data_IF_839033480466
#
_entry.id   IF_839033480466
#
_cell.length_a   1.000
_cell.length_b   1.000
_cell.length_c   1.000
_cell.angle_alpha   90.00
_cell.angle_beta   90.00
_cell.angle_gamma   90.00
#
_symmetry.space_group_name_H-M   'P 1'
#
loop_
_entity.id
_entity.type
_entity.pdbx_description
1 polymer ?
#
# COMPACT_ATOMS: atom_id res chain seq x y z
N UNK A 1 4.48 -2.24 -10.34
CA UNK A 1 3.89 -3.62 -11.17
C UNK A 1 2.40 -3.45 -11.60
N UNK A 2 1.69 -2.74 -10.38
CA UNK A 2 0.43 -3.05 -11.06
C UNK A 2 -0.08 -1.98 -12.00
N UNK A 3 0.72 -1.12 -12.26
CA UNK A 3 0.57 -0.30 -13.43
C UNK A 3 0.90 -1.14 -14.60
N UNK A 4 1.69 -1.89 -14.38
CA UNK A 4 2.43 -2.85 -15.99
C UNK A 4 1.09 -4.06 -16.12
N UNK A 5 0.77 -4.81 -15.07
CA UNK A 5 -0.53 -5.95 -15.19
C UNK A 5 -1.89 -5.36 -15.63
N UNK A 6 -2.04 -4.09 -15.26
CA UNK A 6 -3.26 -3.42 -15.66
C UNK A 6 -3.40 -2.90 -17.84
N UNK A 7 -1.77 -2.56 -17.99
CA UNK A 7 -1.72 -2.42 -19.85
C UNK A 7 -2.13 -3.31 -20.49
N UNK A 8 -3.08 -2.96 -21.48
CA UNK A 8 -3.56 -3.88 -22.24
C UNK A 8 -3.03 -5.16 -22.99
N UNK A 9 -2.26 -4.69 -22.94
CA UNK A 9 -1.03 -5.82 -23.74
C UNK A 9 -0.65 -6.69 -22.62
N UNK A 10 -1.16 -7.01 -20.99
CA UNK A 10 -0.88 -7.74 -20.48
C UNK A 10 -1.78 -8.28 -19.90
N UNK A 11 -3.28 -7.49 -19.38
CA UNK A 11 -4.38 -7.45 -18.55
C UNK A 11 -5.69 -6.31 -19.34
N UNK A 12 -6.25 -6.96 -20.57
CA UNK A 12 -7.01 -6.25 -21.23
C UNK A 12 -8.16 -5.41 -20.21
N UNK A 13 -8.66 -5.11 -20.69
CA UNK A 13 -10.11 -3.80 -19.97
C UNK A 13 -9.93 -3.70 -18.71
N UNK A 14 -8.48 -3.18 -18.15
CA UNK A 14 -8.17 -2.94 -16.79
C UNK A 14 -7.89 -1.17 -16.67
N UNK A 15 -8.64 -0.45 -17.40
CA UNK A 15 -8.17 1.05 -17.52
C UNK A 15 -8.17 1.64 -15.85
N UNK A 16 -9.23 1.04 -14.86
CA UNK A 16 -9.23 1.50 -13.80
C UNK A 16 -8.08 1.35 -12.85
N UNK A 17 -7.76 0.14 -13.27
CA UNK A 17 -6.01 -0.15 -12.57
C UNK A 17 -4.93 0.20 -12.95
N UNK A 18 -4.74 1.11 -14.37
CA UNK A 18 -3.99 1.62 -15.03
C UNK A 18 -3.69 3.37 -14.02
N UNK A 19 -4.85 3.62 -14.02
CA UNK A 19 -5.19 5.18 -13.63
C UNK A 19 -4.78 5.07 -12.34
N UNK A 20 -5.31 4.48 -11.42
CA UNK A 20 -4.92 4.52 -10.05
C UNK A 20 -3.84 4.18 -9.40
N UNK A 21 -3.14 3.31 -10.23
CA UNK A 21 -1.70 3.20 -9.96
C UNK A 21 -0.88 3.77 -10.55
N UNK A 22 -1.32 4.70 -11.69
CA UNK A 22 -0.39 5.70 -12.36
C UNK A 22 -0.42 7.13 -11.02
N UNK A 23 -1.38 7.17 -10.61
CA UNK A 23 -1.69 8.35 -9.98
C UNK A 23 -0.81 8.46 -8.80
N UNK A 24 -0.96 6.78 -8.03
CA UNK A 24 -0.18 6.79 -7.19
C UNK A 24 1.64 6.57 -7.40
N UNK A 25 1.79 5.96 -8.46
CA UNK A 25 3.37 6.28 -8.75
C UNK A 25 4.11 7.82 -8.71
N UNK A 26 3.01 8.77 -9.43
CA UNK A 26 3.35 10.27 -9.56
C UNK A 26 3.79 11.09 -7.95
N UNK A 27 2.41 10.13 -7.00
CA UNK A 27 2.55 10.56 -5.51
C UNK A 27 3.55 10.30 -5.15
N UNK A 28 3.95 8.74 -4.93
CA UNK A 28 5.30 8.20 -4.62
C UNK A 28 6.35 8.99 -5.19
N UNK A 29 6.42 9.44 -6.36
CA UNK A 29 7.69 9.89 -6.93
C UNK A 29 8.09 11.34 -6.13
N UNK A 30 6.77 11.72 -5.88
CA UNK A 30 6.84 13.14 -4.92
C UNK A 30 7.27 13.18 -3.64
N UNK A 31 6.82 11.88 -2.88
CA UNK A 31 6.98 11.85 -1.50
C UNK A 31 9.02 11.53 -1.80
N UNK A 32 9.05 10.70 -2.76
CA UNK A 32 10.79 10.13 -2.82
C UNK A 32 11.56 11.62 -3.00
N UNK A 33 11.16 12.72 -3.97
CA UNK A 33 12.03 13.55 -4.19
C UNK A 33 11.94 14.56 -3.08
N UNK A 34 10.75 14.57 -2.37
CA UNK A 34 11.04 15.10 -0.85
C UNK A 34 11.89 14.44 -0.15
N UNK A 35 11.89 13.11 0.00
CA UNK A 35 12.55 12.59 1.02
C UNK A 35 14.04 12.60 0.46
N UNK A 36 14.52 13.02 -1.07
CA UNK A 36 15.61 13.39 -1.38
C UNK A 36 16.31 14.87 -1.41
N UNK A 37 15.50 15.82 -0.97
CA UNK A 37 15.82 17.07 -0.83
C UNK A 37 15.83 17.39 0.89
N UNK A 38 15.21 16.62 1.29
CA UNK A 38 15.64 16.77 3.28
C UNK A 38 16.28 15.76 4.37
N UNK A 39 16.64 14.54 3.35
CA UNK A 39 17.45 13.25 4.08
C UNK A 39 18.46 13.29 4.18
N UNK A 40 19.16 12.88 5.12
CA UNK A 40 20.83 12.66 4.71
C UNK A 40 21.46 12.24 3.76
N UNK A 41 22.58 12.18 3.37
CA UNK A 41 23.35 11.13 2.39
C UNK A 41 22.90 9.89 2.86
N UNK A 42 23.27 9.21 4.12
CA UNK A 42 23.29 7.81 4.44
C UNK A 42 21.63 7.07 4.12
N UNK A 43 20.63 8.35 4.33
CA UNK A 43 19.43 7.60 3.94
C UNK A 43 19.05 7.68 2.38
N UNK A 44 19.85 8.71 1.55
CA UNK A 44 19.36 8.95 0.25
C UNK A 44 20.18 8.24 -0.46
N UNK A 45 21.59 7.37 0.10
CA UNK A 45 21.89 5.77 -0.63
C UNK A 45 21.06 4.59 -0.36
N UNK A 46 20.52 4.59 0.93
CA UNK A 46 19.46 2.98 1.15
C UNK A 46 18.21 3.51 -0.20
N UNK A 47 18.02 4.24 -0.30
CA UNK A 47 17.00 4.53 -1.41
C UNK A 47 17.38 4.60 -2.46
N UNK A 48 17.97 5.13 -2.96
CA UNK A 48 18.99 4.93 -4.17
C UNK A 48 19.05 3.21 -4.73
N UNK A 49 19.77 2.81 -3.85
CA UNK A 49 19.65 1.23 -3.74
C UNK A 49 18.72 0.29 -4.15
N UNK A 50 17.55 0.57 -3.41
CA UNK A 50 15.81 -0.10 -3.16
C UNK A 50 15.20 0.06 -4.86
N UNK A 51 15.53 1.69 -4.77
CA UNK A 51 15.05 2.22 -6.29
C UNK A 51 15.85 1.49 -7.89
N UNK A 52 16.81 1.37 -7.45
CA UNK A 52 17.92 0.92 -8.55
C UNK A 52 17.53 -0.85 -8.52
N UNK A 53 16.94 -1.45 -7.37
CA UNK A 53 16.98 -2.59 -7.37
C UNK A 53 15.57 -2.72 -8.33
N UNK A 54 14.61 -2.15 -7.49
CA UNK A 54 13.03 -2.57 -8.24
C UNK A 54 13.11 -1.92 -9.30
N UNK A 55 13.72 -1.09 -10.04
CA UNK A 55 13.97 -1.16 -11.65
C UNK A 55 14.36 -1.85 -12.75
N UNK A 56 15.46 -2.72 -11.96
CA UNK A 56 16.30 -3.60 -12.57
C UNK A 56 15.14 -4.86 -12.85
N UNK A 57 15.07 -5.09 -11.38
CA UNK A 57 13.65 -6.30 -11.14
C UNK A 57 12.10 -6.19 -12.32
N UNK A 58 12.01 -4.82 -12.18
CA UNK A 58 10.72 -4.71 -13.10
C UNK A 58 11.07 -4.53 -14.20
N UNK A 59 12.11 -3.98 -15.06
CA UNK A 59 12.58 -4.08 -16.00
C UNK A 59 12.89 -5.82 -16.71
N UNK A 60 13.44 -6.24 -15.94
CA UNK A 60 13.57 -7.92 -16.13
C UNK A 60 12.61 -8.65 -16.03
N UNK A 61 11.12 -8.55 -15.15
CA UNK A 61 9.54 -9.04 -15.06
C UNK A 61 9.12 -8.55 -16.62
N UNK A 62 9.27 -7.48 -17.03
CA UNK A 62 8.53 -6.94 -18.31
C UNK A 62 8.96 -7.24 -19.40
N UNK A 63 10.34 -8.10 -19.59
CA UNK A 63 11.21 -8.36 -20.72
C UNK A 63 10.49 -9.38 -20.74
N UNK A 64 10.38 -10.40 -19.65
CA UNK A 64 10.18 -11.51 -19.62
C UNK A 64 9.33 -12.40 -20.30
N UNK A 65 8.14 -11.34 -19.68
CA UNK A 65 6.72 -11.44 -19.63
C UNK A 65 6.08 -10.90 -21.64
N UNK A 66 6.72 -10.33 -21.47
CA UNK A 66 6.28 -9.84 -23.18
C UNK A 66 7.56 -10.61 -24.23
N UNK A 67 8.96 -11.09 -24.06
CA UNK A 67 9.22 -11.94 -24.83
C UNK A 67 8.92 -13.46 -24.84
N UNK A 68 8.53 -14.02 -23.68
CA UNK A 68 7.74 -15.70 -23.24
C UNK A 68 6.98 -15.93 -23.21
N UNK A 69 6.29 -14.96 -22.78
CA UNK A 69 4.61 -14.53 -23.10
C UNK A 69 3.79 -14.23 -24.05
N UNK A 70 2.99 -15.11 -24.80
CA UNK A 70 2.61 -14.74 -26.10
C UNK A 70 0.98 -14.07 -25.68
N UNK A 71 0.09 -15.09 -24.38
CA UNK A 71 -1.34 -15.18 -24.79
C UNK A 71 -1.47 -13.71 -23.47
N UNK A 72 -3.09 -13.33 -23.45
CA UNK A 72 -3.19 -12.10 -22.61
C UNK A 72 -3.40 -13.29 -21.00
N UNK A 73 -3.72 -14.47 -21.18
CA UNK A 73 -4.12 -15.06 -19.73
C UNK A 73 -3.14 -15.22 -19.27
N UNK A 74 -1.82 -15.87 -20.17
CA UNK A 74 0.21 -16.10 -19.40
C UNK A 74 0.72 -14.90 -18.79
N UNK A 75 0.47 -13.81 -19.57
CA UNK A 75 0.95 -12.43 -19.02
C UNK A 75 0.60 -12.10 -17.46
N UNK A 76 -0.77 -12.21 -17.65
CA UNK A 76 -1.88 -11.80 -16.77
C UNK A 76 -1.70 -12.70 -15.58
N UNK A 77 -2.01 -13.85 -15.70
CA UNK A 77 -1.39 -14.95 -14.40
C UNK A 77 -0.01 -14.62 -13.59
N UNK A 78 1.29 -14.64 -15.02
CA UNK A 78 2.40 -14.00 -14.15
C UNK A 78 3.13 -13.26 -13.80
N UNK A 79 2.13 -12.14 -14.04
CA UNK A 79 2.32 -10.60 -13.66
C UNK A 79 1.18 -10.44 -12.34
N UNK A 80 0.53 -11.03 -12.74
CA UNK A 80 -0.91 -11.13 -11.23
C UNK A 80 -0.36 -11.83 -10.08
N UNK A 81 0.45 -12.94 -9.97
CA UNK A 81 0.92 -13.89 -9.45
C UNK A 81 2.12 -13.13 -8.52
N UNK A 82 2.90 -12.10 -9.34
CA UNK A 82 3.54 -11.30 -8.70
C UNK A 82 3.34 -9.92 -8.11
N UNK A 83 2.18 -9.77 -8.44
CA UNK A 83 1.29 -8.58 -8.12
C UNK A 83 1.13 -8.94 -6.64
N UNK A 84 0.06 -9.79 -6.65
CA UNK A 84 -0.44 -10.50 -5.24
C UNK A 84 0.78 -10.75 -4.35
N UNK A 85 1.96 -11.35 -4.48
CA UNK A 85 3.21 -11.25 -3.57
C UNK A 85 3.58 -9.66 -2.85
N UNK A 86 3.80 -9.23 -3.89
CA UNK A 86 4.28 -7.96 -3.40
C UNK A 86 2.76 -7.15 -2.70
N UNK A 87 1.44 -7.59 -2.90
CA UNK A 87 0.37 -6.56 -1.77
C UNK A 87 0.44 -7.24 -0.53
N UNK A 88 0.49 -8.30 -0.74
CA UNK A 88 0.49 -9.30 0.56
C UNK A 88 1.65 -9.57 1.52
N UNK A 89 2.97 -8.87 1.05
CA UNK A 89 4.18 -8.33 1.84
C UNK A 89 3.73 -7.23 2.24
N UNK A 90 3.17 -5.85 1.53
CA UNK A 90 2.48 -4.50 2.43
C UNK A 90 1.74 -4.40 3.22
N UNK A 91 1.16 -6.05 4.01
CA UNK A 91 0.30 -6.17 4.79
C UNK A 91 1.30 -6.31 5.80
N UNK A 92 2.31 -6.39 5.89
CA UNK A 92 2.91 -6.30 6.87
C UNK A 92 2.97 -4.98 7.77
N UNK A 93 2.93 -4.02 6.83
CA UNK A 93 3.54 -2.44 7.95
C UNK A 93 1.92 -2.29 8.68
N UNK A 94 -0.03 -2.55 8.24
CA UNK A 94 -1.01 -2.81 9.05
C UNK A 94 -1.08 -3.70 9.98
N UNK A 95 -0.38 -5.13 10.06
CA UNK A 95 -0.02 -6.05 10.79
C UNK A 95 0.97 -5.34 12.00
N UNK A 96 2.02 -4.35 11.62
CA UNK A 96 2.89 -3.89 12.81
C UNK A 96 2.10 -2.91 13.80
N UNK A 97 1.29 -1.96 12.79
CA UNK A 97 0.21 -1.42 13.65
C UNK A 97 -1.00 -1.61 14.45
N UNK A 98 -1.41 -2.81 13.99
CA UNK A 98 -2.10 -3.53 14.90
C UNK A 98 -1.22 -4.42 16.18
N UNK A 99 -0.10 -4.61 15.86
CA UNK A 99 0.73 -4.99 17.35
C UNK A 99 0.89 -4.23 17.84
N UNK A 100 0.99 -3.07 17.64
CA UNK A 100 1.53 -1.97 18.41
C UNK A 100 0.50 -1.61 19.13
N UNK A 101 -0.75 -1.49 18.65
CA UNK A 101 -2.46 -1.28 19.32
C UNK A 101 -2.62 -2.58 20.61
N UNK A 102 -2.65 -3.74 20.23
CA UNK A 102 -2.52 -4.48 21.38
C UNK A 102 -1.72 -4.35 22.30
N UNK A 103 -0.43 -3.96 22.04
CA UNK A 103 0.60 -3.60 23.05
C UNK A 103 0.56 -2.70 23.76
N UNK A 104 0.16 -1.67 23.41
CA UNK A 104 0.41 0.16 23.79
C UNK A 104 -1.44 -0.17 24.66
N UNK A 105 -2.33 -1.13 24.07
CA UNK A 105 -3.73 -1.11 24.73
C UNK A 105 -3.71 0.80 23.77
N UNK A 106 -3.31 1.56 22.93
CA UNK A 106 -4.12 2.60 22.91
C UNK A 106 -3.82 2.81 21.08
N UNK A 107 -4.71 3.36 20.50
CA UNK A 107 -4.94 3.39 18.81
C UNK A 107 -4.66 5.32 18.15
N UNK A 108 -3.87 5.83 19.23
CA UNK A 108 -3.36 6.65 18.80
C UNK A 108 -2.13 7.20 17.53
N UNK A 109 -1.55 5.27 16.99
CA UNK A 109 -0.99 5.10 15.39
C UNK A 109 -1.94 5.45 15.14
N UNK A 110 -3.40 4.57 15.08
CA UNK A 110 -3.95 4.10 14.16
C UNK A 110 -5.09 5.02 13.69
N UNK A 111 -5.63 5.98 12.73
CA UNK A 111 -6.70 6.95 12.90
C UNK A 111 -7.62 6.07 11.95
N UNK A 112 -9.07 6.35 12.54
CA UNK A 112 -9.75 5.62 12.01
C UNK A 112 -10.03 6.07 10.95
N UNK A 113 -9.94 7.42 10.50
CA UNK A 113 -10.60 7.77 9.16
C UNK A 113 -10.01 7.05 8.05
N UNK A 114 -7.85 6.71 8.12
CA UNK A 114 -7.45 5.57 7.42
C UNK A 114 -7.88 4.36 6.98
N UNK A 115 -8.13 3.72 8.45
CA UNK A 115 -8.82 3.04 8.44
C UNK A 115 -10.40 2.21 8.06
N UNK A 116 -11.01 3.68 8.02
CA UNK A 116 -12.75 3.32 7.39
C UNK A 116 -11.72 3.30 5.75
N UNK A 117 -11.38 4.38 5.21
CA UNK A 117 -10.90 4.95 3.75
C UNK A 117 -10.43 3.53 3.22
N UNK A 118 -9.14 3.14 4.05
CA UNK A 118 -8.81 1.44 3.37
C UNK A 118 -9.89 0.49 3.19
N UNK A 119 -10.73 0.56 4.23
CA UNK A 119 -11.77 -0.43 4.14
C UNK A 119 -12.65 -0.34 3.44
N UNK A 120 -13.41 0.93 2.84
CA UNK A 120 -14.18 1.00 1.80
C UNK A 120 -13.06 1.07 0.44
N UNK A 121 -12.22 1.22 0.15
CA UNK A 121 -11.37 1.19 -1.00
C UNK A 121 -10.97 -0.46 -1.46
N UNK A 122 -11.08 -1.24 0.00
CA UNK A 122 -10.59 -2.65 -0.17
C UNK A 122 -12.26 -3.16 -0.93
N UNK A 123 -13.22 -2.62 -0.50
CA UNK A 123 -14.67 -3.43 -1.17
C UNK A 123 -14.67 -3.20 -2.29
N UNK A 124 -14.69 -1.59 -2.66
CA UNK A 124 -14.46 -0.89 -4.00
C UNK A 124 -13.75 -2.20 -5.23
N UNK A 125 -12.36 -2.16 -4.98
CA UNK A 125 -11.74 -2.93 -5.39
C UNK A 125 -12.27 -4.63 -5.53
N UNK A 126 -12.42 -5.82 -4.33
CA UNK A 126 -13.37 -6.58 -4.42
C UNK A 126 -15.06 -6.64 -5.38
N UNK A 127 -15.49 -5.54 -5.00
CA UNK A 127 -16.49 -5.76 -6.32
C UNK A 127 -16.07 -5.17 -7.59
N UNK A 128 -15.12 -4.12 -7.82
CA UNK A 128 -14.85 -4.36 -9.11
C UNK A 128 -13.79 -5.38 -9.52
N UNK A 129 -13.24 -6.62 -8.84
CA UNK A 129 -12.73 -7.91 -9.22
C UNK A 129 -14.04 -9.25 -9.62
N UNK A 130 -14.86 -8.87 -8.72
CA UNK A 130 -16.09 -9.60 -8.73
C UNK A 130 -16.62 -9.71 -10.40
N UNK A 131 -17.30 -8.38 -10.89
CA UNK A 131 -17.29 -7.61 -11.86
C UNK A 131 -16.86 -8.81 -13.02
N UNK A 132 -15.74 -8.55 -12.84
CA UNK A 132 -14.86 -9.07 -14.05
C UNK A 132 -14.29 -10.68 -13.70
N UNK A 133 -14.86 -11.10 -13.32
CA UNK A 133 -13.96 -12.75 -12.30
C UNK A 133 -12.80 -12.50 -12.51
N UNK A 134 -12.04 -10.99 -11.94
CA UNK A 134 -10.08 -11.27 -11.65
C UNK A 134 -9.60 -11.63 -10.48
N UNK A 135 -9.32 -12.96 -10.43
CA UNK A 135 -8.87 -13.15 -8.96
C UNK A 135 -7.72 -12.23 -8.60
N UNK A 136 -6.90 -12.24 -9.52
CA UNK A 136 -5.27 -11.72 -9.16
C UNK A 136 -5.62 -10.14 -8.17
N UNK A 137 -6.78 -9.52 -8.58
CA UNK A 137 -7.27 -8.32 -7.76
C UNK A 137 -8.68 -8.65 -6.53
N UNK A 138 -8.85 -9.69 -6.60
CA UNK A 138 -9.97 -10.18 -5.62
C UNK A 138 -8.98 -10.73 -4.75
N UNK A 139 -7.89 -11.36 -4.57
CA UNK A 139 -7.43 -12.41 -3.69
C UNK A 139 -6.46 -11.25 -2.74
N UNK A 140 -5.87 -10.09 -3.18
CA UNK A 140 -5.42 -9.27 -2.16
C UNK A 140 -6.36 -8.66 -1.60
N UNK A 141 -6.97 -7.91 -2.26
CA UNK A 141 -7.83 -7.03 -1.45
C UNK A 141 -9.37 -7.79 -0.44
N UNK A 142 -9.35 -8.75 -0.84
CA UNK A 142 -10.12 -9.95 -0.13
C UNK A 142 -9.40 -9.65 1.19
N UNK A 143 -7.88 -9.79 1.20
CA UNK A 143 -7.18 -10.37 2.48
C UNK A 143 -6.59 -8.58 3.01
N UNK A 144 -6.86 -7.32 2.36
CA UNK A 144 -7.09 -6.45 2.73
C UNK A 144 -8.35 -5.57 3.27
N UNK A 145 -9.39 -6.02 3.02
CA UNK A 145 -10.48 -5.97 3.71
C UNK A 145 -10.77 -6.40 4.91
N UNK A 146 -10.38 -7.75 5.14
CA UNK A 146 -10.46 -8.88 6.20
C UNK A 146 -9.21 -7.87 7.54
N UNK A 147 -8.31 -7.59 6.97
CA UNK A 147 -7.26 -6.94 7.70
C UNK A 147 -7.96 -5.15 7.88
N UNK A 148 -8.48 -4.61 7.32
CA UNK A 148 -9.35 -3.38 7.73
C UNK A 148 -10.56 -3.45 8.54
N UNK A 149 -10.78 -4.68 8.52
CA UNK A 149 -12.28 -5.03 9.32
C UNK A 149 -11.12 -5.25 11.01
N UNK A 150 -10.54 -6.11 11.15
CA UNK A 150 -9.72 -6.35 12.10
C UNK A 150 -9.56 -4.74 12.86
N UNK A 151 -8.86 -3.96 11.74
CA UNK A 151 -8.18 -2.69 12.14
C UNK A 151 -9.36 -1.80 13.06
N UNK A 152 -10.91 -1.69 12.48
CA UNK A 152 -11.96 -1.34 12.75
C UNK A 152 -12.38 -1.73 14.00
N UNK A 153 -11.95 -2.82 14.30
CA UNK A 153 -12.41 -3.91 15.65
C UNK A 153 -11.82 -3.41 16.49
N UNK A 154 -10.11 -3.08 16.51
CA UNK A 154 -9.11 -2.87 17.15
C UNK A 154 -9.46 -1.54 17.76
N UNK A 155 -9.73 -0.67 16.70
CA UNK A 155 -10.30 0.75 17.36
C UNK A 155 -11.71 0.85 18.03
N UNK A 156 -12.54 0.39 18.01
CA UNK A 156 -13.19 0.38 18.65
C UNK A 156 -13.21 -0.39 19.88
N UNK A 157 -12.56 -1.30 20.23
CA UNK A 157 -12.42 -2.08 21.34
C UNK A 157 -11.11 -1.00 22.27
N UNK A 158 -10.00 -0.39 21.51
CA UNK A 158 -8.97 0.09 22.33
C UNK A 158 -9.01 2.21 22.73
N UNK A 159 -10.14 2.32 21.76
CA UNK A 159 -10.82 3.70 21.79
C UNK A 159 -10.77 4.27 23.28
N UNK A 160 -11.68 3.60 23.78
CA UNK A 160 -12.40 3.78 25.24
C UNK A 160 -10.47 3.86 26.15
N UNK A 161 -9.83 3.19 26.08
CA UNK A 161 -8.16 3.15 26.57
C UNK A 161 -7.56 3.49 26.23
N UNK A 162 -7.36 4.75 25.78
CA UNK A 162 -6.38 5.31 25.03
C UNK A 162 -6.62 6.58 25.58
N UNK A 163 -5.09 7.05 25.98
CA UNK A 163 -5.14 7.98 26.56
C UNK A 163 -4.77 9.20 25.44
N UNK A 164 -5.71 10.53 25.79
CA UNK A 164 -5.31 11.43 24.78
C UNK A 164 -5.00 12.76 25.48
N UNK A 165 -4.65 12.87 26.55
CA UNK A 165 -4.47 14.05 27.38
C UNK A 165 -2.72 14.06 27.59
N UNK A 166 -2.00 13.24 26.67
CA UNK A 166 -0.12 13.36 27.07
C UNK A 166 0.27 14.03 25.37
N UNK A 167 -0.53 14.15 24.08
CA UNK A 167 -0.34 14.65 23.36
C UNK A 167 -0.45 16.58 23.31
N UNK A 168 -1.38 16.96 24.18
CA UNK A 168 -1.92 18.21 24.74
C UNK A 168 -0.48 19.18 24.59
N UNK A 169 -0.16 17.82 25.82
CA UNK A 169 1.29 18.69 26.43
C UNK A 169 2.48 19.00 26.11
N UNK A 170 2.92 17.52 24.83
CA UNK A 170 3.90 17.67 24.30
C UNK A 170 3.74 18.52 22.97
N UNK A 171 2.53 18.95 22.62
CA UNK A 171 2.14 20.19 21.47
C UNK A 171 2.34 21.54 22.21
N UNK A 172 1.83 21.63 23.66
CA UNK A 172 2.12 22.76 23.73
C UNK A 172 3.60 23.46 24.19
N UNK A 173 4.55 22.58 24.84
CA UNK A 173 5.83 22.28 24.88
C UNK A 173 6.87 22.61 23.96
N UNK A 174 6.07 22.18 22.39
CA UNK A 174 7.40 22.62 21.82
C UNK A 174 6.18 24.13 20.87
N UNK A 175 5.57 23.97 20.80
CA UNK A 175 4.56 25.69 20.56
C UNK A 175 5.39 26.50 21.65
N UNK A 176 5.51 26.38 22.65
CA UNK A 176 6.14 27.22 23.72
C UNK A 176 7.83 27.47 24.06
N UNK A 177 8.50 26.40 23.09
CA UNK A 177 10.05 26.40 23.58
C UNK A 177 10.21 26.79 21.41
N UNK A 178 9.04 27.35 21.17
CA UNK A 178 9.55 28.05 19.60
C UNK A 178 9.15 29.52 19.38
N UNK A 179 8.40 29.90 20.56
CA UNK A 179 8.67 31.23 21.00
C UNK A 179 9.46 32.33 21.92
#
# INVERSE_FOLDING_TARGET
MWTFYGLPIVHPDSLLVITINGAGLVIETIFIVIFFTYSTWGGRKKIIIILIIEAIFTAAVVAITLTFFHTYEQRSMIVGLICIVFNILMYASPLTVMKMVIKTKSVRYMPLTLSLATFANSIVWCVYALLRFDPYILVPNGLGSISAIVQLVLYATYYSSTNWDDDDRSEVQMSSSKA
#
